data_IF_610520425261
#
_entry.id   IF_610520425261
#
_cell.length_a   1.000
_cell.length_b   1.000
_cell.length_c   1.000
_cell.angle_alpha   90.00
_cell.angle_beta   90.00
_cell.angle_gamma   90.00
#
_symmetry.space_group_name_H-M   'P 1'
#
loop_
_entity.id
_entity.type
_entity.pdbx_description
1 polymer ?
#
# COMPACT_ATOMS: atom_id res chain seq x y z
N UNK A 1 31.44 -11.16 13.12
CA UNK A 1 30.32 -11.62 12.91
C UNK A 1 29.34 -11.10 11.56
N UNK A 2 29.27 -11.75 10.26
CA UNK A 2 29.12 -10.58 9.34
C UNK A 2 27.26 -10.61 9.65
N UNK A 3 26.65 -9.80 10.15
CA UNK A 3 25.37 -9.83 9.93
C UNK A 3 24.33 -9.59 8.27
N UNK A 4 23.55 -10.36 7.87
CA UNK A 4 23.28 -10.60 6.90
C UNK A 4 22.20 -9.32 6.63
N UNK A 5 22.76 -8.75 6.15
CA UNK A 5 21.62 -7.30 5.92
C UNK A 5 20.68 -7.28 4.27
N UNK A 6 19.60 -8.01 4.76
CA UNK A 6 18.10 -8.22 4.11
C UNK A 6 18.15 -7.04 2.65
N UNK A 7 18.43 -7.57 2.01
CA UNK A 7 18.27 -7.21 0.52
C UNK A 7 16.89 -7.51 -0.27
N UNK A 8 16.15 -6.61 0.31
CA UNK A 8 14.46 -7.52 0.36
C UNK A 8 13.77 -6.80 -0.31
N UNK A 9 13.61 -5.31 -0.71
CA UNK A 9 11.95 -5.17 -1.23
C UNK A 9 12.69 -4.57 -3.13
N UNK A 10 13.66 -4.38 -3.44
CA UNK A 10 14.13 -4.20 -4.69
C UNK A 10 14.51 -5.27 -5.46
N UNK A 11 15.25 -6.23 -4.96
CA UNK A 11 15.40 -7.15 -5.64
C UNK A 11 14.16 -8.18 -5.49
N UNK A 12 13.44 -8.10 -4.20
CA UNK A 12 12.35 -8.56 -4.33
C UNK A 12 11.20 -8.25 -5.37
N UNK A 13 11.18 -6.88 -5.50
CA UNK A 13 10.15 -6.16 -6.44
C UNK A 13 10.87 -6.82 -7.83
N UNK A 14 12.07 -6.40 -8.46
CA UNK A 14 12.43 -7.04 -9.37
C UNK A 14 12.23 -8.18 -9.39
N UNK A 15 12.69 -9.04 -8.16
CA UNK A 15 11.86 -10.55 -8.37
C UNK A 15 10.67 -10.93 -8.58
N UNK A 16 9.64 -10.35 -8.08
CA UNK A 16 8.19 -10.46 -8.23
C UNK A 16 7.98 -9.79 -9.74
N UNK A 17 8.71 -8.86 -10.44
CA UNK A 17 8.79 -8.73 -12.16
C UNK A 17 9.27 -9.52 -12.73
N UNK A 18 10.49 -10.26 -12.45
CA UNK A 18 11.52 -11.22 -13.08
C UNK A 18 10.98 -12.39 -12.87
N UNK A 19 9.94 -12.95 -11.73
CA UNK A 19 9.97 -14.44 -11.53
C UNK A 19 9.20 -14.64 -12.79
N UNK A 20 9.78 -16.02 -12.96
CA UNK A 20 9.08 -16.88 -13.76
C UNK A 20 7.57 -16.67 -14.21
N UNK A 21 7.26 -17.27 -15.41
CA UNK A 21 5.36 -17.30 -15.50
C UNK A 21 5.34 -18.07 -14.44
N UNK A 22 4.11 -17.79 -13.34
CA UNK A 22 3.60 -18.60 -12.48
C UNK A 22 3.22 -20.07 -13.26
N UNK A 23 4.20 -20.86 -12.73
CA UNK A 23 3.97 -22.22 -13.28
C UNK A 23 2.21 -22.83 -13.73
N UNK A 24 1.96 -23.28 -15.31
CA UNK A 24 0.18 -23.43 -14.71
C UNK A 24 0.11 -24.53 -14.04
N UNK A 25 -0.89 -24.59 -13.09
CA UNK A 25 -1.12 -26.19 -12.24
C UNK A 25 -1.66 -26.87 -13.31
N UNK A 26 -0.87 -27.48 -13.98
CA UNK A 26 -1.78 -28.54 -14.62
C UNK A 26 -1.63 -29.34 -13.72
N UNK A 27 -3.16 -30.12 -13.38
CA UNK A 27 -3.86 -30.80 -12.10
C UNK A 27 -3.74 -31.92 -13.46
N UNK A 28 -3.04 -33.30 -13.47
CA UNK A 28 -2.72 -34.55 -14.10
C UNK A 28 -4.02 -35.08 -14.18
N UNK A 29 -4.32 -35.76 -15.15
CA UNK A 29 -6.00 -35.95 -15.02
C UNK A 29 -6.55 -37.52 -14.48
N UNK A 30 -7.56 -37.79 -13.94
CA UNK A 30 -8.26 -39.00 -13.92
C UNK A 30 -9.23 -38.97 -15.32
N UNK A 31 -9.39 -40.43 -15.94
CA UNK A 31 -10.44 -40.21 -17.12
C UNK A 31 -12.19 -40.81 -16.21
N UNK A 32 -13.26 -39.88 -16.09
CA UNK A 32 -14.53 -39.91 -15.78
C UNK A 32 -15.10 -38.95 -16.32
N UNK A 33 -16.08 -40.06 -17.12
CA UNK A 33 -17.06 -39.04 -18.21
C UNK A 33 -17.85 -38.28 -17.87
N UNK A 34 -17.87 -36.98 -18.29
CA UNK A 34 -19.06 -35.91 -17.86
C UNK A 34 -20.29 -35.70 -18.98
N UNK A 35 -21.21 -35.44 -18.60
CA UNK A 35 -22.36 -35.02 -19.34
C UNK A 35 -21.89 -33.71 -19.52
N UNK A 36 -22.42 -33.36 -21.03
CA UNK A 36 -22.15 -32.04 -21.27
C UNK A 36 -23.48 -31.27 -21.39
N UNK A 37 -23.75 -30.85 -20.11
CA UNK A 37 -24.59 -29.81 -20.08
C UNK A 37 -24.84 -28.54 -18.52
N UNK A 38 -24.32 -27.52 -19.01
CA UNK A 38 -24.35 -26.06 -18.02
C UNK A 38 -23.11 -25.90 -17.39
N UNK A 39 -21.79 -25.93 -18.41
CA UNK A 39 -20.82 -25.21 -17.50
C UNK A 39 -20.41 -24.23 -18.32
N UNK A 40 -20.85 -22.84 -17.46
CA UNK A 40 -20.67 -21.59 -17.70
C UNK A 40 -19.13 -21.23 -17.95
N UNK A 41 -19.14 -20.41 -19.05
CA UNK A 41 -17.63 -19.98 -19.33
C UNK A 41 -16.48 -19.60 -18.65
N UNK A 42 -15.23 -19.78 -18.63
CA UNK A 42 -14.30 -19.07 -17.93
C UNK A 42 -14.16 -18.07 -18.31
N UNK A 43 -13.70 -16.70 -17.33
CA UNK A 43 -13.12 -15.39 -17.21
C UNK A 43 -11.94 -15.31 -18.60
N UNK A 44 -12.58 -14.21 -19.20
CA UNK A 44 -11.28 -13.81 -20.24
C UNK A 44 -10.51 -12.97 -19.50
N UNK A 45 -8.75 -13.08 -20.68
CA UNK A 45 -8.33 -12.23 -19.96
C UNK A 45 -8.61 -10.79 -19.31
N UNK A 46 -9.63 -10.01 -20.27
CA UNK A 46 -10.18 -8.92 -20.26
C UNK A 46 -10.94 -8.66 -19.64
N UNK A 47 -12.06 -9.31 -18.92
CA UNK A 47 -12.51 -9.75 -17.93
C UNK A 47 -11.86 -9.16 -16.90
N UNK A 48 -10.93 -10.47 -16.57
CA UNK A 48 -10.07 -9.80 -14.91
C UNK A 48 -9.12 -8.80 -14.88
N UNK A 49 -8.76 -8.59 -16.52
CA UNK A 49 -8.20 -7.18 -16.58
C UNK A 49 -9.10 -6.01 -15.65
N UNK A 50 -10.22 -5.95 -16.26
CA UNK A 50 -10.90 -5.26 -15.80
C UNK A 50 -11.54 -5.21 -14.17
N UNK A 51 -11.69 -6.14 -13.85
CA UNK A 51 -11.89 -6.65 -12.19
C UNK A 51 -10.36 -5.98 -12.01
N UNK A 52 -9.67 -6.28 -11.83
CA UNK A 52 -8.16 -5.80 -11.67
C UNK A 52 -8.11 -4.40 -11.88
N UNK A 53 -8.02 -3.63 -12.57
CA UNK A 53 -8.20 -2.00 -12.80
C UNK A 53 -9.26 -1.61 -11.96
N UNK A 54 -10.62 -2.36 -11.92
CA UNK A 54 -11.53 -1.63 -11.03
C UNK A 54 -11.21 -1.51 -9.11
N UNK A 55 -10.32 -2.73 -9.08
CA UNK A 55 -9.86 -3.19 -7.62
C UNK A 55 -8.94 -2.28 -6.94
N UNK A 56 -7.95 -2.00 -8.53
CA UNK A 56 -7.17 -0.77 -7.83
C UNK A 56 -7.32 0.98 -7.92
N UNK A 57 -8.83 1.14 -8.82
CA UNK A 57 -9.16 2.71 -8.41
C UNK A 57 -8.40 3.44 -9.81
N UNK A 58 -8.31 1.92 -10.79
CA UNK A 58 -8.73 2.92 -12.36
C UNK A 58 -10.09 3.35 -12.51
N UNK A 59 -10.10 4.77 -13.28
CA UNK A 59 -11.31 5.51 -13.52
C UNK A 59 -12.29 5.81 -12.16
N UNK A 60 -11.60 5.77 -10.97
CA UNK A 60 -12.58 6.39 -10.22
C UNK A 60 -11.47 7.50 -9.48
N UNK A 61 -12.92 8.56 -9.15
CA UNK A 61 -12.87 10.01 -8.79
C UNK A 61 -12.17 9.65 -7.34
N UNK A 62 -12.52 8.56 -6.77
CA UNK A 62 -11.87 8.56 -5.48
C UNK A 62 -11.29 6.93 -5.22
N UNK A 63 -9.95 7.03 -5.50
CA UNK A 63 -9.40 5.44 -5.82
C UNK A 63 -8.84 5.57 -3.97
N UNK A 64 -9.63 4.63 -3.84
CA UNK A 64 -9.37 4.33 -1.67
C UNK A 64 -7.57 4.26 -1.57
N UNK A 65 -7.30 4.16 -0.18
CA UNK A 65 -6.11 4.34 0.38
C UNK A 65 -5.15 3.57 -0.37
N UNK A 66 -5.33 2.30 -1.24
CA UNK A 66 -4.62 2.08 -2.16
C UNK A 66 -3.36 2.98 -3.13
N UNK A 67 -3.68 4.59 -3.47
CA UNK A 67 -3.39 5.37 -3.82
C UNK A 67 -2.31 6.69 -3.09
N UNK A 68 -2.19 5.91 -1.89
CA UNK A 68 -1.87 6.79 -0.86
C UNK A 68 0.02 6.86 -1.20
N UNK A 69 0.33 7.87 -0.69
CA UNK A 69 1.91 8.56 -0.09
C UNK A 69 1.17 8.55 1.61
N UNK A 70 1.78 7.89 2.68
CA UNK A 70 1.30 7.50 3.44
C UNK A 70 2.29 8.66 4.38
N UNK A 71 1.68 9.25 5.40
CA UNK A 71 2.10 10.32 6.57
C UNK A 71 1.92 9.06 7.43
N UNK A 72 2.82 9.42 8.59
CA UNK A 72 3.20 8.82 9.64
C UNK A 72 1.70 8.90 10.78
N UNK A 73 1.79 7.99 11.86
CA UNK A 73 0.61 7.22 11.83
C UNK A 73 -0.35 6.08 10.90
N UNK A 74 0.20 6.09 9.73
CA UNK A 74 0.05 4.54 8.96
C UNK A 74 0.25 3.49 9.75
N UNK A 75 -0.27 2.21 9.31
CA UNK A 75 0.10 1.08 10.25
C UNK A 75 1.59 0.75 10.26
N UNK A 76 2.53 1.22 8.62
CA UNK A 76 4.16 0.80 8.65
C UNK A 76 4.69 2.01 9.31
N UNK A 77 4.14 2.99 9.52
CA UNK A 77 4.64 4.56 10.24
C UNK A 77 4.12 4.68 11.40
N UNK A 78 4.33 3.53 12.45
CA UNK A 78 3.56 3.75 13.72
C UNK A 78 4.46 5.09 14.49
N UNK A 79 3.52 5.75 15.42
CA UNK A 79 3.68 7.32 16.08
C UNK A 79 3.29 6.20 17.32
N UNK A 80 3.56 7.57 18.52
CA UNK A 80 2.99 7.04 19.92
C UNK A 80 1.50 7.52 20.19
N UNK A 81 0.35 8.18 19.55
CA UNK A 81 -0.12 8.74 19.73
C UNK A 81 -0.95 9.65 18.30
N UNK A 82 -1.83 9.02 17.69
CA UNK A 82 -2.57 9.31 16.71
C UNK A 82 -3.69 10.24 17.35
N UNK A 83 -3.61 11.57 16.67
CA UNK A 83 -4.18 12.68 17.11
C UNK A 83 -5.62 13.36 15.76
N UNK A 84 -5.65 12.11 14.99
CA UNK A 84 -6.38 12.65 13.92
C UNK A 84 -8.16 12.91 14.02
N UNK A 85 -8.83 13.92 13.29
CA UNK A 85 -10.29 14.38 13.63
C UNK A 85 -10.44 14.08 12.42
N UNK A 86 -11.94 13.13 11.80
CA UNK A 86 -13.04 12.99 11.04
C UNK A 86 -13.33 13.84 10.51
N UNK A 87 -13.91 15.06 11.47
CA UNK A 87 -14.94 15.94 11.14
C UNK A 87 -14.66 17.41 11.48
N UNK A 88 -13.98 18.21 10.94
CA UNK A 88 -13.27 18.15 9.44
C UNK A 88 -11.97 17.10 9.53
N UNK A 89 -11.76 16.09 8.53
CA UNK A 89 -10.73 15.47 8.38
C UNK A 89 -9.15 16.20 9.03
N UNK A 90 -8.52 16.02 9.96
CA UNK A 90 -7.53 16.58 10.26
C UNK A 90 -6.50 15.82 10.71
N UNK A 91 -5.55 15.63 9.89
CA UNK A 91 -4.14 15.23 10.24
C UNK A 91 -3.22 15.91 11.77
N UNK A 92 -3.25 14.97 12.34
CA UNK A 92 -2.24 14.95 13.84
C UNK A 92 -1.36 13.69 14.34
N UNK A 93 -0.33 13.94 15.02
CA UNK A 93 0.08 12.90 15.80
C UNK A 93 0.95 13.84 16.66
N UNK A 94 1.29 12.53 17.84
CA UNK A 94 2.10 13.11 18.79
C UNK A 94 3.69 11.56 18.84
N UNK A 95 4.75 12.21 18.82
CA UNK A 95 6.07 12.06 19.80
C UNK A 95 5.99 11.99 21.10
N UNK A 96 6.08 11.13 21.82
CA UNK A 96 6.65 11.02 23.72
C UNK A 96 7.63 11.42 23.65
N UNK A 97 7.92 12.90 24.08
CA UNK A 97 9.58 13.41 24.05
C UNK A 97 10.11 12.75 25.01
N UNK A 98 9.18 12.40 26.78
CA UNK A 98 9.77 11.44 27.99
C UNK A 98 9.88 10.22 27.91
N UNK A 99 9.19 9.66 27.10
CA UNK A 99 9.03 7.88 26.70
C UNK A 99 10.71 7.46 26.67
N UNK A 100 10.49 6.54 27.96
CA UNK A 100 11.92 5.42 27.90
C UNK A 100 11.60 4.59 25.93
N UNK A 101 12.41 4.80 25.64
CA UNK A 101 12.67 4.04 24.32
C UNK A 101 13.80 2.96 24.17
N UNK A 102 13.51 2.19 23.39
CA UNK A 102 14.41 1.28 23.26
C UNK A 102 15.42 1.30 22.28
N UNK A 103 16.72 0.60 21.90
CA UNK A 103 17.42 1.06 21.01
C UNK A 103 16.59 0.33 19.11
N UNK A 104 15.51 -0.43 19.21
CA UNK A 104 14.67 -0.95 18.55
C UNK A 104 13.50 -0.72 18.52
N UNK A 105 13.31 0.52 19.14
CA UNK A 105 11.74 1.49 18.95
C UNK A 105 11.54 1.89 17.41
N UNK A 106 10.70 1.25 16.93
CA UNK A 106 10.70 1.77 15.31
C UNK A 106 10.18 3.20 14.92
N UNK A 107 9.20 3.42 16.13
CA UNK A 107 9.14 5.05 16.08
C UNK A 107 10.09 5.71 16.48
N UNK A 108 11.01 5.48 16.92
CA UNK A 108 12.72 6.37 17.42
C UNK A 108 13.30 5.96 16.18
N UNK A 109 13.44 5.05 15.29
CA UNK A 109 14.75 4.90 14.10
C UNK A 109 14.23 5.25 12.76
N UNK A 110 12.52 5.35 12.40
CA UNK A 110 11.54 5.23 11.46
C UNK A 110 11.10 6.86 11.25
N UNK A 111 9.92 6.50 12.51
CA UNK A 111 9.27 7.70 12.45
C UNK A 111 9.23 9.00 12.60
N UNK A 112 10.14 8.99 13.42
CA UNK A 112 11.06 10.44 14.24
C UNK A 112 11.93 10.78 13.32
N UNK A 113 13.16 10.26 12.49
CA UNK A 113 13.20 10.97 10.99
C UNK A 113 12.83 11.45 10.15
N UNK A 114 11.65 10.50 9.85
CA UNK A 114 10.58 10.96 8.63
C UNK A 114 9.74 12.55 9.06
N UNK A 115 9.33 12.39 10.33
CA UNK A 115 8.55 13.73 11.32
C UNK A 115 9.35 14.47 10.32
N UNK A 116 10.69 14.63 11.10
CA UNK A 116 11.62 16.17 10.94
C UNK A 116 11.78 16.62 9.61
N UNK A 117 12.11 15.75 9.15
CA UNK A 117 11.98 15.67 7.49
C UNK A 117 10.87 16.48 6.99
N UNK A 118 10.15 16.05 7.00
CA UNK A 118 8.42 16.54 6.71
C UNK A 118 8.18 18.21 7.19
N UNK A 119 8.36 18.10 8.46
CA UNK A 119 8.60 19.62 8.82
C UNK A 119 9.68 20.34 8.10
N UNK A 120 10.63 19.82 7.82
CA UNK A 120 11.92 20.44 6.96
C UNK A 120 11.59 21.26 5.76
N UNK A 121 10.92 20.13 5.57
CA UNK A 121 10.66 20.97 3.67
C UNK A 121 8.89 21.23 3.75
N UNK A 122 8.62 21.89 5.38
CA UNK A 122 7.24 22.56 5.38
C UNK A 122 6.05 21.97 5.03
N UNK A 123 6.11 20.53 5.06
CA UNK A 123 4.77 19.85 5.05
C UNK A 123 4.15 19.68 5.85
N UNK A 124 4.67 19.47 7.15
CA UNK A 124 3.99 19.79 9.03
C UNK A 124 4.75 20.74 9.75
N UNK A 125 3.96 21.16 10.30
CA UNK A 125 4.50 22.31 11.75
C UNK A 125 4.31 21.24 12.88
N UNK A 126 5.22 22.12 13.64
CA UNK A 126 5.60 21.23 15.11
C UNK A 126 5.32 21.72 16.20
N UNK A 127 4.64 21.26 17.27
CA UNK A 127 4.22 22.12 18.35
C UNK A 127 4.65 21.19 19.44
N UNK A 128 4.65 22.10 20.70
CA UNK A 128 5.05 21.82 21.85
C UNK A 128 3.89 21.36 22.60
N UNK A 129 2.98 20.17 23.38
CA UNK A 129 1.79 19.92 23.90
C UNK A 129 2.39 18.94 25.03
N UNK A 130 1.77 19.58 26.41
CA UNK A 130 2.35 19.02 27.65
C UNK A 130 1.19 18.15 28.58
N UNK A 131 0.96 17.48 28.93
CA UNK A 131 -0.11 16.48 29.07
C UNK A 131 -0.98 15.44 28.55
N UNK A 132 0.06 14.97 27.23
CA UNK A 132 -0.93 13.76 26.23
C UNK A 132 -0.89 12.79 27.19
N UNK A 133 -2.42 12.12 27.15
CA UNK A 133 -2.53 11.00 27.79
C UNK A 133 -1.96 9.58 26.61
N UNK A 134 -1.20 9.04 27.66
CA UNK A 134 -0.88 7.55 26.94
C UNK A 134 -1.76 6.43 26.63
N UNK A 135 -1.90 5.74 25.75
CA UNK A 135 -2.58 4.59 25.06
C UNK A 135 -1.96 3.22 25.00
N UNK A 136 -2.60 2.41 25.50
CA UNK A 136 -2.21 0.90 25.31
C UNK A 136 -2.19 0.79 26.65
N UNK A 137 -0.10 0.26 26.36
CA UNK A 137 0.82 -0.27 27.67
C UNK A 137 1.21 1.27 28.25
N UNK A 138 0.90 2.58 28.03
CA UNK A 138 1.11 3.17 28.29
C UNK A 138 -0.27 4.33 28.90
N UNK A 139 -1.21 3.67 29.13
CA UNK A 139 -2.62 4.26 29.64
C UNK A 139 -2.24 4.66 31.19
N UNK A 140 -3.18 5.78 31.42
CA UNK A 140 -3.14 6.10 32.61
C UNK A 140 -1.56 6.68 33.08
N UNK A 141 -0.51 7.51 32.02
CA UNK A 141 0.59 8.15 32.28
C UNK A 141 0.26 9.24 31.55
N UNK A 142 0.80 10.36 31.56
CA UNK A 142 1.00 11.78 30.65
C UNK A 142 2.45 11.83 30.41
N UNK A 143 2.61 12.62 29.14
CA UNK A 143 3.56 12.97 28.70
C UNK A 143 3.29 14.08 27.90
N UNK A 144 4.94 14.56 28.17
CA UNK A 144 5.17 15.59 26.95
C UNK A 144 5.59 14.90 25.36
N UNK A 145 4.71 15.86 24.66
CA UNK A 145 4.92 15.59 23.49
C UNK A 145 5.17 16.33 22.47
N UNK A 146 6.48 16.48 21.07
CA UNK A 146 5.79 16.68 20.27
C UNK A 146 5.04 16.63 18.80
N UNK A 147 4.14 17.42 19.14
CA UNK A 147 2.60 17.21 18.10
C UNK A 147 3.21 18.27 16.87
N UNK A 148 2.77 17.01 15.37
CA UNK A 148 2.87 16.97 14.36
C UNK A 148 1.80 17.26 13.48
N UNK A 149 1.46 18.80 12.83
CA UNK A 149 0.07 18.52 12.11
C UNK A 149 0.44 19.31 10.72
N UNK A 150 -0.41 18.91 9.60
CA UNK A 150 -0.24 19.68 8.37
C UNK A 150 -0.19 20.79 8.09
N UNK A 151 1.07 21.38 7.85
CA UNK A 151 1.23 22.71 7.52
C UNK A 151 -0.27 23.29 6.71
N UNK A 152 -0.53 24.69 7.19
CA UNK A 152 -1.92 24.77 5.96
C UNK A 152 -1.50 25.12 4.56
N UNK A 153 -0.65 25.08 3.89
CA UNK A 153 -0.63 24.97 2.44
C UNK A 153 -0.82 23.32 2.06
N UNK A 154 -0.83 22.39 3.07
CA UNK A 154 -1.21 21.05 2.62
C UNK A 154 -2.69 20.36 3.38
N UNK A 155 -3.17 21.45 3.92
CA UNK A 155 -4.60 21.07 4.84
C UNK A 155 -5.51 20.31 3.76
N UNK A 156 -5.39 20.93 2.52
CA UNK A 156 -6.69 20.04 1.41
C UNK A 156 -6.21 19.13 0.49
N UNK A 157 -4.52 18.64 0.95
CA UNK A 157 -3.91 17.86 -0.29
C UNK A 157 -4.21 16.18 0.26
N UNK A 158 -4.62 16.58 1.64
CA UNK A 158 -5.01 14.88 1.93
C UNK A 158 -6.42 14.58 1.37
N UNK A 159 -6.53 13.03 1.55
CA UNK A 159 -7.56 12.01 1.30
C UNK A 159 -8.85 12.54 2.13
N UNK A 160 -9.96 12.95 1.71
CA UNK A 160 -11.18 12.86 2.85
C UNK A 160 -11.58 12.11 3.92
N UNK A 161 -10.84 10.69 4.06
CA UNK A 161 -11.50 10.00 4.81
C UNK A 161 -10.60 9.28 5.34
N UNK A 162 -9.08 9.59 5.07
CA UNK A 162 -7.73 9.05 5.32
C UNK A 162 -6.75 10.40 5.27
N UNK A 163 -6.97 10.89 6.73
CA UNK A 163 -6.14 11.82 6.95
C UNK A 163 -4.57 12.07 6.74
N UNK A 164 -3.96 11.01 6.98
CA UNK A 164 -2.84 10.25 6.92
C UNK A 164 -2.37 9.76 5.36
N UNK A 165 -3.35 10.18 4.52
CA UNK A 165 -3.18 9.52 2.94
C UNK A 165 -2.61 10.95 1.87
N UNK A 166 -1.68 11.43 1.50
CA UNK A 166 -1.59 11.91 0.46
C UNK A 166 -1.98 11.32 -0.99
N UNK A 167 -3.10 11.71 -1.90
CA UNK A 167 -3.90 10.97 -2.51
C UNK A 167 -2.54 10.98 -4.08
N UNK A 168 -2.10 10.13 -4.26
CA UNK A 168 -1.23 9.92 -5.86
C UNK A 168 -1.94 10.43 -7.19
N UNK A 169 -2.94 11.02 -7.37
CA UNK A 169 -3.77 10.69 -8.11
C UNK A 169 -4.37 9.81 -8.52
N UNK A 170 -5.07 9.08 -9.80
CA UNK A 170 -5.64 8.11 -10.65
C UNK A 170 -4.38 7.04 -10.81
N UNK A 171 -4.85 6.03 -10.33
CA UNK A 171 -3.36 5.42 -10.73
C UNK A 171 -3.73 4.71 -12.28
N UNK A 172 -3.04 3.91 -12.81
CA UNK A 172 -2.78 3.13 -14.02
C UNK A 172 -2.08 1.86 -13.99
N UNK A 173 -2.45 0.79 -14.52
CA UNK A 173 -2.15 -0.32 -14.20
C UNK A 173 -1.49 -1.13 -15.60
N UNK A 174 0.05 -1.37 -15.59
CA UNK A 174 0.67 -2.19 -16.34
C UNK A 174 0.76 -3.91 -15.70
N UNK A 175 0.06 -4.69 -16.35
CA UNK A 175 -0.34 -5.86 -16.42
C UNK A 175 1.14 -6.70 -16.88
N UNK A 176 1.82 -7.35 -15.83
CA UNK A 176 3.23 -8.05 -16.14
C UNK A 176 2.80 -9.45 -16.57
N UNK A 177 1.80 -10.38 -15.77
CA UNK A 177 1.35 -11.87 -16.10
C UNK A 177 0.13 -11.72 -15.48
N UNK A 178 -1.25 -12.28 -15.92
CA UNK A 178 -2.60 -13.02 -15.55
C UNK A 178 -2.35 -14.52 -16.29
N UNK A 179 -2.77 -15.30 -15.00
CA UNK A 179 -2.88 -16.67 -16.05
C UNK A 179 -4.21 -17.13 -14.77
N UNK A 180 -5.48 -17.70 -15.61
CA UNK A 180 -6.71 -18.30 -15.36
C UNK A 180 -6.35 -20.21 -15.16
N UNK A 181 -6.89 -19.92 -14.23
CA UNK A 181 -6.49 -21.62 -13.80
C UNK A 181 -7.74 -21.82 -14.07
N UNK A 182 -8.10 -23.05 -14.77
CA UNK A 182 -9.73 -23.98 -14.56
C UNK A 182 -9.56 -24.45 -13.42
N UNK A 183 -10.40 -25.43 -12.56
CA UNK A 183 -10.86 -25.97 -11.95
C UNK A 183 -11.13 -27.50 -12.57
N UNK A 184 -11.40 -28.81 -12.78
CA UNK A 184 -11.37 -29.67 -13.27
C UNK A 184 -12.16 -30.41 -12.43
N UNK A 185 -13.25 -29.71 -12.01
CA UNK A 185 -14.61 -30.34 -11.17
C UNK A 185 -15.99 -29.53 -12.14
N UNK A 186 -16.51 -30.06 -13.11
CA UNK A 186 -17.64 -29.71 -13.89
C UNK A 186 -18.58 -28.88 -12.78
N UNK A 187 -18.89 -29.62 -11.77
CA UNK A 187 -20.01 -29.13 -10.79
C UNK A 187 -19.55 -27.52 -10.03
N UNK A 188 -17.85 -27.01 -10.32
CA UNK A 188 -17.74 -25.98 -9.36
C UNK A 188 -18.32 -24.83 -10.58
N UNK A 189 -18.63 -23.56 -10.28
CA UNK A 189 -18.86 -22.81 -11.21
C UNK A 189 -17.60 -21.67 -10.72
N UNK A 190 -16.47 -22.08 -10.51
CA UNK A 190 -15.40 -21.38 -10.46
C UNK A 190 -14.73 -21.24 -11.23
N UNK A 191 -13.35 -20.33 -11.31
CA UNK A 191 -12.30 -20.17 -11.95
C UNK A 191 -11.41 -19.83 -10.61
N UNK A 192 -10.43 -19.73 -10.67
CA UNK A 192 -8.86 -18.94 -9.98
C UNK A 192 -8.09 -18.22 -11.12
N UNK A 193 -7.30 -17.01 -10.70
CA UNK A 193 -6.55 -16.64 -11.32
C UNK A 193 -5.35 -15.63 -10.13
N UNK A 194 -4.20 -15.66 -11.11
CA UNK A 194 -3.21 -15.15 -10.60
C UNK A 194 -2.71 -14.07 -11.24
N UNK A 195 -2.50 -12.99 -10.62
CA UNK A 195 -1.73 -11.92 -11.30
C UNK A 195 -0.72 -11.21 -10.90
N UNK A 196 0.04 -10.91 -11.83
CA UNK A 196 1.15 -9.56 -11.34
C UNK A 196 0.97 -8.46 -12.52
N UNK A 197 1.46 -7.67 -11.71
CA UNK A 197 0.98 -6.00 -12.11
C UNK A 197 1.68 -4.92 -11.50
N UNK A 198 2.12 -4.00 -11.94
CA UNK A 198 2.40 -2.93 -11.40
C UNK A 198 1.51 -1.29 -11.57
N UNK A 199 1.31 -0.27 -10.61
CA UNK A 199 0.82 0.69 -10.69
C UNK A 199 1.44 1.90 -11.01
N UNK A 200 1.35 3.12 -11.80
CA UNK A 200 1.88 3.85 -11.81
C UNK A 200 1.24 5.05 -11.62
N UNK A 201 1.85 6.07 -11.41
CA UNK A 201 1.00 8.10 -10.86
C UNK A 201 1.38 8.51 -12.67
N UNK A 202 0.85 8.77 -13.66
CA UNK A 202 1.19 9.37 -14.62
C UNK A 202 1.05 10.64 -14.29
N UNK A 203 -0.32 11.23 -13.38
CA UNK A 203 -1.03 12.59 -13.41
C UNK A 203 -0.98 12.79 -12.06
N UNK A 204 0.58 12.80 -11.08
CA UNK A 204 0.17 13.09 -9.49
C UNK A 204 -0.26 14.78 -9.35
N UNK A 205 -0.78 14.93 -8.24
CA UNK A 205 -0.91 16.17 -8.28
C UNK A 205 0.02 17.18 -8.07
N UNK A 206 0.49 18.42 -8.93
CA UNK A 206 1.53 19.88 -9.59
C UNK A 206 2.38 19.59 -8.21
N UNK A 207 2.01 19.52 -6.88
CA UNK A 207 3.18 19.93 -5.72
C UNK A 207 3.91 19.09 -5.95
N UNK A 208 3.25 17.39 -5.76
CA UNK A 208 4.32 16.03 -5.87
C UNK A 208 5.17 16.37 -6.92
N UNK A 209 5.26 17.22 -7.69
CA UNK A 209 6.22 17.52 -8.95
C UNK A 209 7.38 18.45 -8.39
N UNK A 210 7.17 19.20 -7.30
CA UNK A 210 8.16 20.35 -6.57
C UNK A 210 9.39 19.67 -6.85
N UNK A 211 10.57 19.86 -7.34
CA UNK A 211 12.26 19.43 -7.75
C UNK A 211 12.22 19.20 -6.01
N UNK A 212 12.74 20.30 -5.15
CA UNK A 212 12.79 20.55 -3.65
C UNK A 212 12.07 19.16 -3.38
N UNK A 213 10.88 18.91 -3.18
CA UNK A 213 10.34 17.58 -2.49
C UNK A 213 11.17 16.40 -2.87
N UNK A 214 11.10 16.34 -4.49
CA UNK A 214 11.71 15.09 -4.85
C UNK A 214 13.45 14.84 -4.55
N UNK A 215 13.78 15.90 -4.48
CA UNK A 215 15.63 15.76 -4.13
C UNK A 215 15.64 15.26 -3.04
N UNK A 216 14.53 15.66 -2.11
CA UNK A 216 15.03 15.54 -0.40
C UNK A 216 13.84 14.79 0.05
N UNK A 217 13.28 14.14 -0.41
CA UNK A 217 12.19 12.78 0.42
C UNK A 217 11.84 11.97 -0.64
N UNK A 218 12.97 10.81 -0.46
CA UNK A 218 12.96 9.67 -1.26
C UNK A 218 12.00 8.54 -1.24
N UNK A 219 10.53 8.37 -0.28
CA UNK A 219 9.79 7.83 -0.68
C UNK A 219 8.90 8.34 -1.68
N UNK A 220 8.68 9.99 -1.67
CA UNK A 220 8.02 10.66 -2.63
C UNK A 220 9.07 10.34 -3.87
N UNK A 221 10.48 10.67 -4.53
CA UNK A 221 10.77 10.38 -5.50
C UNK A 221 10.26 9.11 -6.23
N UNK A 222 10.70 7.85 -4.58
CA UNK A 222 10.51 6.16 -5.63
C UNK A 222 8.84 6.16 -6.01
N UNK A 223 7.99 6.78 -5.13
CA UNK A 223 6.81 6.48 -5.71
C UNK A 223 6.56 6.90 -6.80
N UNK A 224 6.80 7.76 -6.59
CA UNK A 224 6.67 8.61 -8.74
C UNK A 224 7.52 7.99 -9.35
N UNK A 225 8.66 7.39 -9.41
CA UNK A 225 9.57 6.75 -10.32
C UNK A 225 9.10 5.69 -10.76
N UNK A 226 8.82 4.75 -9.84
CA UNK A 226 8.71 3.15 -9.85
C UNK A 226 7.53 2.57 -9.78
N UNK A 227 5.90 3.07 -8.82
CA UNK A 227 5.20 3.10 -8.21
C UNK A 227 5.03 1.62 -7.29
N UNK A 228 4.00 1.04 -7.28
CA UNK A 228 3.90 -0.36 -6.67
C UNK A 228 4.35 -1.52 -7.85
N UNK A 229 4.58 -2.48 -7.58
CA UNK A 229 4.35 -3.90 -7.89
C UNK A 229 3.07 -5.21 -6.86
N UNK A 230 2.30 -5.35 -7.45
CA UNK A 230 1.19 -5.82 -6.59
C UNK A 230 1.27 -7.55 -7.14
N UNK A 231 1.18 -8.70 -6.39
CA UNK A 231 0.97 -9.86 -6.79
C UNK A 231 -0.14 -10.26 -6.24
N UNK A 232 -0.95 -11.55 -6.83
CA UNK A 232 -2.09 -11.93 -6.04
C UNK A 232 -2.87 -13.07 -6.71
N UNK A 233 -4.01 -14.00 -5.98
CA UNK A 233 -4.27 -15.12 -6.62
C UNK A 233 -6.32 -14.72 -5.87
N UNK A 234 -6.98 -14.56 -7.37
CA UNK A 234 -8.43 -14.86 -6.42
C UNK A 234 -9.15 -15.88 -6.74
N UNK A 235 -10.58 -16.31 -6.70
CA UNK A 235 -11.57 -16.86 -7.52
C UNK A 235 -12.20 -15.85 -7.86
N UNK A 236 -12.70 -16.57 -9.23
CA UNK A 236 -13.98 -15.65 -10.11
C UNK A 236 -15.02 -16.79 -10.10
N UNK A 237 -16.44 -15.96 -9.25
CA UNK A 237 -16.89 -17.09 -9.63
C UNK A 237 -18.28 -16.85 -11.27
N UNK A 238 -18.04 -17.66 -11.78
CA UNK A 238 -18.54 -17.67 -13.49
C UNK A 238 -20.19 -16.91 -13.26
N UNK A 239 -20.78 -17.64 -11.81
CA UNK A 239 -22.53 -17.29 -12.39
C UNK A 239 -22.58 -15.42 -12.26
N UNK A 240 -21.55 -15.11 -11.16
CA UNK A 240 -22.22 -13.95 -11.24
C UNK A 240 -21.01 -12.71 -11.87
N UNK A 241 -20.12 -13.09 -12.20
CA UNK A 241 -19.04 -12.76 -12.90
C UNK A 241 -18.09 -11.71 -12.37
N UNK A 242 -17.52 -12.16 -10.73
CA UNK A 242 -17.41 -11.54 -9.69
C UNK A 242 -16.19 -12.16 -9.35
N UNK A 243 -15.27 -11.34 -8.57
CA UNK A 243 -14.14 -12.05 -8.46
C UNK A 243 -14.42 -12.45 -6.41
N UNK A 244 -14.03 -13.58 -6.26
CA UNK A 244 -13.96 -14.16 -4.44
C UNK A 244 -12.95 -14.68 -3.87
N UNK A 245 -12.95 -14.58 -2.72
CA UNK A 245 -11.80 -15.04 -2.03
C UNK A 245 -10.17 -14.78 -2.25
N UNK A 246 -9.98 -13.68 -2.31
CA UNK A 246 -8.56 -13.36 -2.85
C UNK A 246 -7.43 -13.27 -1.87
N UNK A 247 -6.45 -13.57 -2.18
CA UNK A 247 -5.34 -12.77 -1.47
C UNK A 247 -4.37 -11.98 -2.69
N UNK A 248 -4.30 -10.74 -1.80
CA UNK A 248 -3.24 -9.84 -2.62
C UNK A 248 -1.85 -9.28 -1.43
N UNK A 249 -1.19 -8.80 -2.26
CA UNK A 249 -0.09 -7.48 -1.72
C UNK A 249 0.50 -7.24 -2.48
N UNK A 250 0.46 -5.40 -2.62
CA UNK A 250 1.05 -4.81 -3.30
C UNK A 250 2.21 -4.32 -2.28
N UNK A 251 3.44 -3.62 -2.78
CA UNK A 251 4.65 -3.41 -2.41
C UNK A 251 5.24 -1.95 -3.24
N UNK A 252 5.61 -1.00 -2.18
CA UNK A 252 6.21 -0.31 -3.17
C UNK A 252 7.64 -0.77 -3.68
N UNK A 253 7.78 -0.29 -4.74
CA UNK A 253 8.82 -0.67 -5.67
C UNK A 253 10.53 -0.22 -4.77
N UNK A 254 10.36 1.10 -3.84
CA UNK A 254 11.20 1.37 -3.38
C UNK A 254 11.24 1.39 -1.36
N UNK A 255 10.73 0.88 -1.00
CA UNK A 255 10.48 -0.18 0.51
C UNK A 255 12.17 -0.66 0.46
N UNK A 256 12.47 -1.05 -0.27
CA UNK A 256 13.86 -2.23 0.40
C UNK A 256 15.05 -0.74 0.06
N UNK A 257 15.11 -0.04 -0.13
CA UNK A 257 16.15 0.73 -0.49
C UNK A 257 16.67 1.50 1.07
N UNK A 258 15.90 1.34 1.79
CA UNK A 258 15.86 2.04 3.13
C UNK A 258 15.90 0.61 4.13
N UNK A 259 15.43 -0.52 3.82
CA UNK A 259 15.32 -1.84 4.56
C UNK A 259 16.97 -2.12 4.67
N UNK A 260 17.86 -1.74 3.90
CA UNK A 260 19.07 -1.95 3.65
C UNK A 260 20.41 -0.99 3.65
N UNK A 261 19.86 0.13 4.06
CA UNK A 261 20.54 1.47 4.89
C UNK A 261 20.78 1.20 6.25
#
# INVERSE_FOLDING_TARGET
MRVARGGGGWAEYESILKSRPIPPHISQRMPGGIHEQDSLPPPSIDEIKGLLQAQHGVGKADPGPLSCLYLPGAEKLPVDKKLFSQNPPRYSVAVFTNKDRTNHDVVAMKTIPLLNLLEELGILTKSIRTEVPGEGRDSGKMFDALVYTLAPGYLDRTHSRYPYCFSLGEPSVEFIDIQIGEHVQPSYQRSTFRYKLKLTFSNPPSWMRDPLLISRWDELRGVLAHGKACIGQSDFDRKIREERNGRGACRWAFDSYYENR
#
